data_IF_844343320576
#
_entry.id   IF_844343320576
#
_cell.length_a   1.000
_cell.length_b   1.000
_cell.length_c   1.000
_cell.angle_alpha   90.00
_cell.angle_beta   90.00
_cell.angle_gamma   90.00
#
_symmetry.space_group_name_H-M   'P 1'
#
loop_
_entity.id
_entity.type
_entity.pdbx_description
1 polymer ?
#
# COMPACT_ATOMS: atom_id res chain seq x y z
N UNK A 1 18.13 26.39 17.69
CA UNK A 1 18.32 25.25 16.25
C UNK A 1 19.15 25.53 15.67
N UNK A 2 20.46 24.63 16.25
CA UNK A 2 21.61 24.86 14.90
C UNK A 2 21.30 24.44 13.77
N UNK A 3 21.71 24.85 12.67
CA UNK A 3 21.46 24.77 11.13
C UNK A 3 22.74 23.55 11.31
N UNK A 4 22.16 22.24 11.55
CA UNK A 4 23.10 21.22 10.24
C UNK A 4 22.70 21.22 9.19
N UNK A 5 23.55 20.90 8.15
CA UNK A 5 23.64 21.13 6.72
C UNK A 5 22.82 19.80 6.44
N UNK A 6 21.81 19.46 5.97
CA UNK A 6 20.87 18.65 5.37
C UNK A 6 21.59 18.27 4.13
N UNK A 7 21.91 17.21 3.52
CA UNK A 7 22.29 16.82 2.26
C UNK A 7 21.17 15.46 2.45
N UNK A 8 21.42 15.00 1.03
CA UNK A 8 20.49 14.27 0.53
C UNK A 8 20.52 12.96 1.58
N UNK A 9 22.09 12.22 1.97
CA UNK A 9 22.73 11.28 2.20
C UNK A 9 22.03 11.27 3.96
N UNK A 10 22.55 13.02 4.30
CA UNK A 10 22.19 12.61 5.80
C UNK A 10 20.59 12.21 6.17
N UNK A 11 20.06 13.15 5.29
CA UNK A 11 18.44 12.41 5.58
C UNK A 11 18.01 11.16 5.49
N UNK A 12 18.38 10.62 4.42
CA UNK A 12 18.10 9.31 3.76
C UNK A 12 18.48 8.45 5.73
N UNK A 13 20.16 8.66 6.23
CA UNK A 13 20.64 8.20 6.82
C UNK A 13 19.25 8.21 8.44
N UNK A 14 19.12 9.36 8.61
CA UNK A 14 18.18 9.61 9.78
C UNK A 14 17.17 8.80 9.59
N UNK A 15 16.17 9.21 8.53
CA UNK A 15 14.78 8.69 8.07
C UNK A 15 14.95 6.87 8.41
N UNK A 16 15.89 6.31 7.78
CA UNK A 16 16.29 4.97 8.34
C UNK A 16 16.33 4.57 9.78
N UNK A 17 17.03 5.27 10.06
CA UNK A 17 17.76 5.07 11.75
C UNK A 17 16.02 5.11 12.77
N UNK A 18 15.49 6.16 12.40
CA UNK A 18 13.79 5.98 12.98
C UNK A 18 12.99 5.18 12.40
N UNK A 19 13.14 4.75 11.36
CA UNK A 19 11.80 3.43 10.74
C UNK A 19 12.66 1.91 12.00
N UNK A 20 13.52 2.06 11.83
CA UNK A 20 14.23 0.87 12.28
C UNK A 20 14.84 0.83 14.19
N UNK A 21 14.45 2.12 14.33
CA UNK A 21 14.33 2.20 15.80
C UNK A 21 12.78 2.43 16.14
N UNK A 22 11.94 2.61 15.83
CA UNK A 22 10.51 2.67 15.86
C UNK A 22 9.92 4.15 16.39
N UNK A 23 11.65 5.00 16.02
CA UNK A 23 10.60 6.41 16.55
C UNK A 23 10.49 7.35 15.39
N UNK A 24 8.81 6.87 15.19
CA UNK A 24 8.32 7.63 13.78
C UNK A 24 7.65 8.23 14.02
N UNK A 25 7.63 9.22 15.25
CA UNK A 25 7.47 10.88 15.46
C UNK A 25 8.19 11.37 15.27
N UNK A 26 9.91 11.26 14.69
CA UNK A 26 10.92 12.21 14.32
C UNK A 26 10.81 12.05 12.86
N UNK A 27 10.05 11.08 12.10
CA UNK A 27 9.88 11.24 10.88
C UNK A 27 8.89 12.41 10.17
N UNK A 28 8.03 13.03 11.00
CA UNK A 28 7.44 14.29 11.04
C UNK A 28 8.46 15.54 10.80
N UNK A 29 9.41 15.61 11.90
CA UNK A 29 10.70 16.33 11.96
C UNK A 29 11.65 16.50 10.36
N UNK A 30 11.50 15.29 10.12
CA UNK A 30 12.40 15.37 8.79
C UNK A 30 11.43 15.30 7.79
N UNK A 31 10.65 14.88 7.80
CA UNK A 31 9.60 15.50 6.67
C UNK A 31 9.93 17.37 6.76
N UNK A 32 9.72 18.15 7.13
CA UNK A 32 9.24 19.18 7.20
C UNK A 32 11.07 19.91 7.28
N UNK A 33 11.70 18.68 7.10
CA UNK A 33 13.26 19.56 6.87
C UNK A 33 13.70 19.22 5.59
N UNK A 34 12.99 18.00 4.95
CA UNK A 34 12.64 17.97 3.23
C UNK A 34 11.79 18.94 2.94
N UNK A 35 10.61 19.37 3.17
CA UNK A 35 9.63 20.26 2.61
C UNK A 35 10.36 21.82 2.39
N UNK A 36 11.57 22.09 3.49
CA UNK A 36 12.05 23.60 3.29
C UNK A 36 13.31 22.95 2.50
N UNK A 37 13.89 22.33 2.16
CA UNK A 37 14.77 22.03 1.29
C UNK A 37 14.62 22.12 -0.04
N UNK A 38 15.26 22.29 -0.89
CA UNK A 38 15.68 22.54 -2.49
C UNK A 38 15.88 21.12 -2.95
N UNK A 39 15.51 20.15 -2.27
CA UNK A 39 16.58 18.50 -2.73
C UNK A 39 15.24 17.68 -3.36
N UNK A 40 15.79 17.87 -4.71
CA UNK A 40 14.79 17.03 -5.85
C UNK A 40 15.38 15.56 -6.02
N UNK A 41 16.68 15.16 -5.28
CA UNK A 41 16.96 13.41 -5.19
C UNK A 41 15.27 12.43 -5.19
N UNK A 42 15.64 11.52 -6.04
CA UNK A 42 14.38 10.75 -6.43
C UNK A 42 14.82 9.30 -4.78
N UNK A 43 16.22 9.02 -4.58
CA UNK A 43 16.31 7.96 -3.90
C UNK A 43 15.66 8.91 -2.53
N UNK A 44 15.70 10.02 -2.38
CA UNK A 44 15.33 10.12 -0.80
C UNK A 44 13.89 10.31 -0.92
N UNK A 45 13.29 10.61 -1.76
CA UNK A 45 11.87 10.82 -2.30
C UNK A 45 11.34 9.69 -1.98
N UNK A 46 11.62 8.54 -2.23
CA UNK A 46 11.45 7.38 -1.89
C UNK A 46 11.78 7.09 -0.18
N UNK A 47 13.11 7.21 0.24
CA UNK A 47 12.69 6.87 1.40
C UNK A 47 11.81 7.58 2.47
N UNK A 48 11.36 9.18 1.82
CA UNK A 48 10.40 9.51 2.82
C UNK A 48 9.32 9.02 2.42
N UNK A 49 8.65 8.78 1.31
CA UNK A 49 7.57 8.05 0.79
C UNK A 49 7.58 6.63 1.93
N UNK A 50 8.34 6.11 1.81
CA UNK A 50 8.29 4.82 2.82
C UNK A 50 8.49 4.76 4.21
N UNK A 51 9.08 6.13 5.00
CA UNK A 51 9.10 6.25 5.87
C UNK A 51 7.81 7.02 6.28
N UNK A 52 7.15 7.82 5.19
CA UNK A 52 5.65 8.24 6.20
C UNK A 52 4.62 7.07 6.26
N UNK A 53 4.65 6.20 4.94
CA UNK A 53 3.93 5.27 4.95
C UNK A 53 3.72 4.13 6.54
N UNK A 54 5.30 4.06 6.83
CA UNK A 54 5.59 3.18 8.41
C UNK A 54 5.01 3.56 9.31
N UNK A 55 5.17 5.57 9.25
CA UNK A 55 4.63 5.84 9.95
C UNK A 55 2.57 6.09 10.24
N UNK A 56 2.41 6.31 9.14
CA UNK A 56 0.88 5.70 9.24
C UNK A 56 0.19 4.81 8.89
N UNK A 57 1.22 3.59 8.98
CA UNK A 57 1.01 2.45 9.82
C UNK A 57 0.75 2.14 11.11
N UNK A 58 1.83 3.07 11.65
CA UNK A 58 2.29 3.05 13.42
C UNK A 58 0.86 3.20 13.76
N UNK A 59 0.42 4.82 12.94
CA UNK A 59 -0.76 5.62 13.52
C UNK A 59 -1.87 4.96 13.10
N UNK A 60 -2.13 3.94 12.33
CA UNK A 60 -3.61 2.63 12.35
C UNK A 60 -3.35 2.05 13.47
N UNK A 61 -2.19 1.57 13.76
CA UNK A 61 -1.75 0.26 14.98
C UNK A 61 -3.00 1.51 16.55
N UNK A 62 -2.33 2.47 16.37
CA UNK A 62 -2.60 3.66 17.95
C UNK A 62 -4.01 3.67 17.25
N UNK A 63 -4.63 3.71 16.18
CA UNK A 63 -6.49 3.52 16.16
C UNK A 63 -6.61 5.08 16.07
N UNK A 64 -5.46 6.05 15.50
CA UNK A 64 -5.31 7.72 15.27
C UNK A 64 -5.26 7.56 13.74
N UNK A 65 -6.46 7.17 13.16
CA UNK A 65 -6.77 6.99 11.63
C UNK A 65 -6.96 8.64 10.66
N UNK A 66 -7.13 9.64 11.43
CA UNK A 66 -6.79 11.12 11.09
C UNK A 66 -5.11 11.01 11.04
N UNK A 67 -4.37 10.87 11.96
CA UNK A 67 -3.01 10.63 11.64
C UNK A 67 -2.09 9.91 10.54
N UNK A 68 -2.87 8.75 10.94
CA UNK A 68 -2.55 7.88 9.17
C UNK A 68 -2.78 8.27 8.19
N UNK A 69 -4.13 9.03 7.97
CA UNK A 69 -4.72 9.37 6.26
C UNK A 69 -3.77 10.63 6.22
N UNK A 70 -3.54 11.54 7.13
CA UNK A 70 -2.58 12.37 6.77
C UNK A 70 -0.96 12.10 6.87
N UNK A 71 -0.80 10.85 6.96
CA UNK A 71 0.90 10.61 6.38
C UNK A 71 0.61 9.82 5.14
N UNK A 72 -0.02 9.12 4.82
CA UNK A 72 -0.50 8.96 3.32
C UNK A 72 -0.50 9.73 2.49
N UNK A 73 -1.33 10.78 2.95
CA UNK A 73 -1.33 11.90 1.90
C UNK A 73 -0.06 12.57 1.66
N UNK A 74 0.54 12.85 2.70
CA UNK A 74 1.61 13.31 2.31
C UNK A 74 2.71 12.27 1.37
N UNK A 75 2.82 11.24 1.54
CA UNK A 75 3.59 10.13 1.28
C UNK A 75 3.12 10.11 -0.66
N UNK A 76 1.54 9.97 -1.20
CA UNK A 76 1.42 10.32 -2.28
C UNK A 76 1.24 11.54 -2.81
N UNK A 77 2.19 12.87 -2.57
CA UNK A 77 1.87 14.35 -2.47
C UNK A 77 3.72 14.40 -2.98
N UNK A 78 4.68 13.60 -2.62
CA UNK A 78 6.06 13.48 -2.88
C UNK A 78 5.78 12.99 -4.33
N UNK A 79 5.62 11.25 -4.06
CA UNK A 79 5.60 10.13 -5.01
C UNK A 79 4.17 9.14 -5.27
N UNK A 80 3.16 9.56 -5.96
CA UNK A 80 2.14 8.91 -6.55
C UNK A 80 2.43 7.39 -7.56
N UNK A 81 3.18 6.86 -6.96
CA UNK A 81 3.79 5.39 -7.70
C UNK A 81 2.73 4.36 -7.23
N UNK A 82 2.34 3.56 -8.03
CA UNK A 82 1.38 1.95 -7.78
C UNK A 82 2.54 1.55 -6.62
N UNK A 83 3.15 1.61 -6.14
CA UNK A 83 4.09 0.51 -5.64
C UNK A 83 3.76 1.08 -4.06
N UNK A 84 3.92 2.60 -3.62
CA UNK A 84 3.80 3.49 -2.84
C UNK A 84 2.22 3.55 -2.64
N UNK A 85 1.28 3.64 -3.58
CA UNK A 85 -0.14 3.63 -3.62
C UNK A 85 -0.84 2.78 -2.53
N UNK A 86 -0.05 1.17 -3.71
CA UNK A 86 -0.90 -0.23 -3.27
C UNK A 86 -0.45 -0.17 -1.65
N UNK A 87 0.32 0.03 -0.88
CA UNK A 87 0.95 0.19 0.19
C UNK A 87 -0.09 0.38 1.38
N UNK A 88 -0.67 1.93 1.13
CA UNK A 88 -1.39 2.82 1.48
C UNK A 88 -2.76 1.95 1.51
N UNK A 89 -2.94 1.86 0.28
CA UNK A 89 -4.63 1.14 0.51
C UNK A 89 -4.85 -0.25 1.13
N UNK A 90 -3.56 -0.81 0.69
CA UNK A 90 -3.79 -2.46 1.17
C UNK A 90 -3.64 -1.79 3.18
N UNK A 91 -3.30 -0.91 3.59
CA UNK A 91 -3.29 -0.86 4.85
C UNK A 91 -4.55 -0.26 5.46
N UNK A 92 -4.96 1.21 4.82
CA UNK A 92 -6.51 1.09 4.99
C UNK A 92 -7.48 0.71 4.67
N UNK A 93 -7.42 -0.53 3.99
CA UNK A 93 -8.43 -1.62 3.83
C UNK A 93 -8.40 -2.69 4.73
N UNK A 94 -7.00 -3.29 5.39
CA UNK A 94 -6.91 -3.65 6.47
C UNK A 94 -8.10 -3.44 7.76
N UNK A 95 -7.95 -2.08 7.53
CA UNK A 95 -8.42 -0.85 8.57
C UNK A 95 -9.82 -0.54 8.51
N UNK A 96 -10.57 -1.00 8.08
CA UNK A 96 -11.81 -0.91 7.21
C UNK A 96 -12.22 0.82 6.89
N UNK A 97 -10.71 0.91 6.44
CA UNK A 97 -11.12 2.90 5.92
C UNK A 97 -11.37 2.68 4.15
N UNK A 98 -12.83 2.47 4.00
CA UNK A 98 -12.50 2.09 2.44
C UNK A 98 -13.24 3.43 1.56
N UNK A 99 -13.10 4.54 2.18
CA UNK A 99 -13.60 5.68 1.24
C UNK A 99 -12.18 6.33 1.11
N UNK A 100 -10.80 6.46 2.05
CA UNK A 100 -9.57 7.12 1.78
C UNK A 100 -8.96 5.77 0.51
N UNK A 101 -9.06 4.74 1.34
CA UNK A 101 -8.58 3.57 0.02
C UNK A 101 -9.28 4.26 -1.76
N UNK A 102 -10.35 4.35 -1.42
CA UNK A 102 -11.13 4.50 -2.83
C UNK A 102 -10.69 6.07 -3.68
N UNK A 103 -9.92 7.06 -2.66
CA UNK A 103 -9.08 8.10 -2.96
C UNK A 103 -7.54 7.62 -3.29
N UNK A 104 -7.26 7.21 -2.58
CA UNK A 104 -6.15 6.72 -3.31
C UNK A 104 -5.68 5.34 -4.46
N UNK A 105 -6.94 4.84 -4.58
CA UNK A 105 -6.94 4.09 -6.29
C UNK A 105 -7.27 5.33 -6.76
N UNK A 106 -7.87 6.57 -7.05
CA UNK A 106 -8.28 7.33 -7.96
C UNK A 106 -6.34 8.29 -8.56
N UNK A 107 -5.69 8.36 -7.38
CA UNK A 107 -4.67 8.81 -8.16
C UNK A 107 -3.58 7.97 -8.46
N UNK A 108 -3.89 6.45 -8.88
CA UNK A 108 -2.92 5.88 -9.97
C UNK A 108 -3.55 6.73 -11.84
N UNK A 109 -2.09 6.82 -12.01
CA UNK A 109 -2.32 7.64 -13.25
C UNK A 109 -2.91 6.45 -14.21
N UNK A 110 -3.64 6.83 -15.93
CA UNK A 110 -3.48 6.00 -16.82
C UNK A 110 -2.95 5.19 -17.02
N UNK A 111 -1.76 5.35 -17.15
CA UNK A 111 -0.53 4.23 -17.36
C UNK A 111 -0.32 3.00 -16.59
N UNK A 112 -0.69 3.63 -15.32
CA UNK A 112 -0.53 2.64 -14.31
C UNK A 112 -1.81 1.31 -13.74
N UNK A 113 -2.95 1.75 -14.74
CA UNK A 113 -4.08 1.34 -14.52
C UNK A 113 -4.06 -0.57 -15.01
N UNK A 114 -2.72 -0.30 -15.93
CA UNK A 114 -2.75 -2.00 -16.25
C UNK A 114 -1.73 -2.69 -15.73
N UNK A 115 -1.00 -2.34 -14.46
CA UNK A 115 -0.14 -2.46 -13.55
C UNK A 115 -0.36 -3.35 -12.86
N UNK A 116 0.14 -4.48 -12.19
CA UNK A 116 -0.21 -5.48 -10.97
C UNK A 116 -0.65 -4.26 -9.81
N UNK A 117 -0.31 -3.73 -9.21
CA UNK A 117 -0.34 -2.49 -8.26
C UNK A 117 -1.60 -1.77 -8.67
N UNK A 118 -2.34 -1.40 -9.69
CA UNK A 118 -3.18 -0.94 -9.24
C UNK A 118 -4.34 -1.97 -9.73
N UNK A 119 -4.54 -2.62 -10.41
CA UNK A 119 -4.98 -4.06 -10.33
C UNK A 119 -5.49 -5.00 -8.88
N UNK A 120 -4.11 -5.09 -8.40
CA UNK A 120 -4.49 -5.64 -6.95
C UNK A 120 -4.95 -4.44 -6.38
N UNK A 121 -5.12 -3.01 -6.31
CA UNK A 121 -5.55 -2.38 -5.09
C UNK A 121 -6.70 -2.54 -5.83
N UNK A 122 -7.76 -2.03 -6.91
CA UNK A 122 -8.62 -2.16 -7.63
C UNK A 122 -9.41 -3.33 -7.34
N UNK A 123 -9.00 -4.44 -7.14
CA UNK A 123 -10.13 -5.70 -6.31
C UNK A 123 -10.17 -5.16 -5.00
N UNK A 124 -9.07 -5.62 -3.96
CA UNK A 124 -9.17 -5.26 -2.81
C UNK A 124 -9.95 -4.03 -2.47
N UNK A 125 -10.66 -2.89 -3.19
CA UNK A 125 -11.29 -1.59 -2.83
C UNK A 125 -12.62 -2.43 -3.29
N UNK A 126 -12.85 -3.21 -4.52
CA UNK A 126 -14.13 -3.51 -5.29
C UNK A 126 -14.16 -4.89 -4.22
N UNK A 127 -13.56 -6.04 -3.05
CA UNK A 127 -14.06 -6.98 -2.67
C UNK A 127 -14.38 -6.12 -1.40
N UNK A 128 -14.25 -5.32 -0.52
CA UNK A 128 -14.53 -4.79 0.56
C UNK A 128 -15.65 -3.51 0.28
N UNK A 129 -15.98 -3.18 -1.10
CA UNK A 129 -17.03 -2.07 -1.44
C UNK A 129 -18.29 -3.05 -1.01
N UNK A 130 -18.90 -4.02 -1.09
CA UNK A 130 -19.84 -5.10 -1.05
C UNK A 130 -20.60 -5.30 -2.24
N UNK A 131 -19.66 -5.96 -3.07
CA UNK A 131 -19.58 -6.20 -4.63
C UNK A 131 -20.26 -7.54 -4.28
N UNK A 132 -21.18 -8.50 -4.75
CA UNK A 132 -21.60 -9.55 -4.96
C UNK A 132 -20.25 -10.57 -4.92
N UNK A 133 -20.23 -11.81 -4.11
CA UNK A 133 -19.53 -12.57 -4.12
C UNK A 133 -18.79 -13.25 -5.76
N UNK A 134 -20.18 -13.22 -6.88
CA UNK A 134 -19.75 -14.06 -8.01
C UNK A 134 -18.56 -12.68 -8.61
N UNK A 135 -18.96 -11.79 -8.29
CA UNK A 135 -18.12 -10.61 -9.30
C UNK A 135 -16.74 -10.52 -8.82
N UNK A 136 -16.73 -10.75 -7.39
CA UNK A 136 -14.91 -10.53 -6.68
C UNK A 136 -14.41 -12.00 -6.96
N UNK A 137 -15.30 -13.40 -7.03
CA UNK A 137 -14.44 -14.52 -7.51
C UNK A 137 -14.22 -14.59 -8.60
N UNK A 138 -15.29 -13.58 -9.99
CA UNK A 138 -14.67 -13.97 -11.16
C UNK A 138 -13.22 -12.95 -11.29
N UNK A 139 -13.63 -11.74 -10.66
CA UNK A 139 -12.54 -10.77 -10.89
C UNK A 139 -11.02 -11.08 -10.06
N UNK A 140 -11.04 -11.49 -9.15
CA UNK A 140 -9.77 -12.60 -8.30
C UNK A 140 -9.32 -13.70 -9.16
N UNK A 141 -10.09 -14.59 -10.04
CA UNK A 141 -10.05 -15.41 -10.69
C UNK A 141 -8.95 -14.68 -12.06
N UNK A 142 -9.42 -14.03 -12.37
CA UNK A 142 -8.62 -13.53 -13.74
C UNK A 142 -7.38 -12.77 -13.32
N UNK A 143 -7.43 -12.49 -12.16
CA UNK A 143 -6.05 -12.09 -11.47
C UNK A 143 -4.64 -13.33 -11.36
N UNK A 144 -5.47 -14.34 -10.71
CA UNK A 144 -4.49 -15.33 -10.30
C UNK A 144 -4.31 -16.46 -11.94
N UNK A 145 -5.30 -16.30 -12.45
CA UNK A 145 -5.02 -17.52 -13.74
C UNK A 145 -4.61 -16.89 -14.85
N UNK A 146 -5.06 -15.64 -15.05
CA UNK A 146 -4.64 -14.54 -16.21
C UNK A 146 -2.67 -14.27 -16.50
N UNK A 147 -1.98 -15.26 -15.29
CA UNK A 147 -0.93 -14.76 -15.26
C UNK A 147 -0.28 -12.90 -14.74
N UNK A 148 -2.06 -12.33 -14.37
CA UNK A 148 -1.49 -10.70 -14.32
C UNK A 148 -0.43 -10.69 -12.84
N UNK A 149 -0.96 -11.42 -11.80
CA UNK A 149 -0.80 -10.99 -10.45
C UNK A 149 -0.25 -11.96 -9.45
N UNK A 150 0.82 -11.92 -8.96
CA UNK A 150 1.34 -12.83 -7.91
C UNK A 150 1.18 -12.47 -6.57
N UNK A 151 -0.37 -12.01 -6.32
CA UNK A 151 0.30 -11.39 -4.87
C UNK A 151 -0.76 -12.21 -3.79
N UNK A 152 0.14 -12.55 -3.09
CA UNK A 152 -0.62 -12.94 -1.26
C UNK A 152 -1.79 -12.51 -1.21
N UNK A 153 -2.30 -11.40 -1.20
CA UNK A 153 -3.49 -10.71 -0.86
C UNK A 153 -4.51 -11.44 -1.41
N UNK A 154 -4.62 -11.31 -2.98
CA UNK A 154 -5.50 -11.84 -4.31
C UNK A 154 -5.45 -13.08 -3.73
N UNK A 155 -5.09 -14.03 -3.20
CA UNK A 155 -5.54 -15.45 -2.60
C UNK A 155 -5.54 -15.56 -1.16
N UNK A 156 -5.20 -14.61 -0.69
CA UNK A 156 -6.20 -15.06 0.72
C UNK A 156 -7.54 -14.28 0.71
N UNK A 157 -8.23 -13.11 -0.34
CA UNK A 157 -9.36 -12.39 -0.50
C UNK A 157 -10.06 -13.72 -1.11
N UNK A 158 -9.64 -13.81 -2.75
CA UNK A 158 -10.40 -15.17 -3.21
C UNK A 158 -10.49 -16.19 -2.30
N UNK A 159 -9.56 -17.06 -1.45
CA UNK A 159 -9.92 -18.06 -0.76
C UNK A 159 -11.32 -17.84 0.13
N UNK A 160 -11.59 -16.67 0.74
CA UNK A 160 -12.27 -16.29 1.53
C UNK A 160 -13.35 -16.32 0.98
N UNK A 161 -13.53 -15.56 -0.28
CA UNK A 161 -15.05 -15.75 -0.68
C UNK A 161 -15.28 -17.00 -1.42
N UNK A 162 -14.48 -18.12 -1.69
CA UNK A 162 -14.47 -19.12 -2.30
C UNK A 162 -14.81 -20.08 -0.70
N UNK A 163 -14.48 -19.67 0.17
CA UNK A 163 -14.98 -20.77 1.18
C UNK A 163 -16.42 -20.75 1.48
N UNK A 164 -16.70 -18.99 1.17
CA UNK A 164 -18.12 -18.25 1.70
C UNK A 164 -18.90 -19.27 0.69
N UNK A 165 -18.67 -19.68 -0.82
CA UNK A 165 -19.63 -20.01 -1.53
C UNK A 165 -19.75 -21.76 -1.62
N UNK A 166 -18.86 -22.32 -0.50
CA UNK A 166 -19.11 -23.49 -0.58
C UNK A 166 -18.04 -24.41 -1.83
N UNK A 167 -17.75 -23.85 -2.56
CA UNK A 167 -16.84 -24.77 -3.88
C UNK A 167 -15.64 -25.25 -3.26
N UNK A 168 -15.46 -26.50 -2.84
CA UNK A 168 -14.33 -27.05 -2.64
C UNK A 168 -13.05 -27.52 -4.12
N UNK A 169 -14.33 -27.35 -4.73
CA UNK A 169 -13.07 -27.85 -6.26
C UNK A 169 -12.37 -26.38 -6.83
N UNK A 170 -12.69 -25.46 -6.81
CA UNK A 170 -12.56 -23.92 -6.95
C UNK A 170 -10.97 -24.02 -6.06
N UNK A 171 -11.54 -24.13 -4.22
CA UNK A 171 -10.51 -23.74 -3.44
C UNK A 171 -9.46 -24.66 -3.97
N UNK A 172 -9.39 -25.96 -4.23
CA UNK A 172 -8.57 -27.07 -4.18
C UNK A 172 -7.37 -26.52 -5.67
N UNK A 173 -8.29 -25.91 -6.54
CA UNK A 173 -7.54 -25.64 -7.49
C UNK A 173 -6.53 -24.55 -7.74
N UNK A 174 -7.42 -23.53 -6.61
CA UNK A 174 -6.66 -22.30 -6.39
C UNK A 174 -5.33 -22.82 -5.52
N UNK A 175 -5.51 -23.37 -4.19
CA UNK A 175 -4.32 -23.85 -3.50
C UNK A 175 -3.11 -24.85 -3.82
N UNK A 176 -3.54 -25.23 -5.48
CA UNK A 176 -2.24 -26.14 -6.71
C UNK A 176 -1.82 -24.66 -7.43
N UNK A 177 -2.50 -24.36 -7.75
CA UNK A 177 -1.83 -22.81 -8.58
C UNK A 177 -1.10 -21.67 -7.64
N UNK A 178 -1.34 -21.67 -6.57
CA UNK A 178 -0.81 -20.69 -5.22
C UNK A 178 0.69 -21.87 -4.84
N UNK A 179 0.67 -22.96 -4.85
CA UNK A 179 1.72 -23.62 -4.76
C UNK A 179 2.85 -23.60 -6.12
N UNK A 180 2.45 -23.42 -6.84
CA UNK A 180 3.04 -23.25 -8.26
C UNK A 180 3.65 -22.09 -8.43
N UNK A 181 3.25 -21.44 -8.13
CA UNK A 181 3.56 -19.36 -8.64
C UNK A 181 4.45 -18.80 -6.78
N UNK A 182 4.23 -19.41 -6.17
CA UNK A 182 4.47 -18.79 -4.48
C UNK A 182 5.71 -20.17 -4.34
N UNK A 183 6.43 -21.53 -4.88
CA UNK A 183 7.52 -21.79 -4.56
C UNK A 183 8.71 -21.61 -5.20
#
# INVERSE_FOLDING_TARGET
MRFFPFNSERLTKVLKLAVVTENYLDIEDYYKVYQDSSITDNTLKKYICASLITMGKYYLNEKDLLSANKAFQRSASILSTGVFLRNCIESLCDHQMLNEAKYFLQLFSIDERETEHYKVSSFLVNALSGNSYESIIEEGKHLVYGDMVNSKIVFKFLYYYLAKTGDHVAIENLLKKKAEVLS
#
